data_IF_458678624508
#
_entry.id   IF_458678624508
#
_cell.length_a   1.000
_cell.length_b   1.000
_cell.length_c   1.000
_cell.angle_alpha   90.00
_cell.angle_beta   90.00
_cell.angle_gamma   90.00
#
_symmetry.space_group_name_H-M   'P 1'
#
loop_
_entity.id
_entity.type
_entity.pdbx_description
1 polymer ?
#
# COMPACT_ATOMS: atom_id res chain seq x y z
N UNK A 1 -24.85 60.85 67.94
CA UNK A 1 -24.63 61.61 66.69
C UNK A 1 -24.07 60.34 65.88
N UNK A 2 -24.57 59.30 65.35
CA UNK A 2 -23.72 58.21 64.94
C UNK A 2 -23.44 58.49 63.11
N UNK A 3 -22.64 58.70 63.04
CA UNK A 3 -21.47 58.54 61.13
C UNK A 3 -22.10 57.45 60.78
N UNK A 4 -22.33 56.63 60.11
CA UNK A 4 -21.97 55.42 59.20
C UNK A 4 -21.53 55.33 57.91
N UNK A 5 -20.22 54.93 57.39
CA UNK A 5 -19.77 54.76 56.60
C UNK A 5 -20.31 54.05 56.37
N UNK A 6 -20.48 53.67 54.29
CA UNK A 6 -20.76 52.90 53.48
C UNK A 6 -19.42 52.76 53.13
N UNK A 7 -18.97 51.66 52.62
CA UNK A 7 -17.71 51.12 51.78
C UNK A 7 -18.25 50.05 50.88
N UNK A 8 -18.42 50.88 49.77
CA UNK A 8 -18.84 50.48 48.39
C UNK A 8 -17.74 49.37 47.69
N UNK A 9 -17.82 48.06 47.87
CA UNK A 9 -17.06 47.00 47.64
C UNK A 9 -17.09 47.37 45.96
N UNK A 10 -16.44 47.40 45.21
CA UNK A 10 -16.12 47.66 43.56
C UNK A 10 -15.87 45.78 43.45
N UNK A 11 -16.57 44.89 42.27
CA UNK A 11 -16.58 43.65 42.28
C UNK A 11 -15.39 43.77 40.76
N UNK A 12 -14.22 44.21 40.72
CA UNK A 12 -13.96 43.85 39.22
C UNK A 12 -14.03 42.33 38.72
N UNK A 13 -14.53 42.39 37.91
CA UNK A 13 -14.76 40.73 37.10
C UNK A 13 -13.86 40.91 35.51
N UNK A 14 -12.60 40.54 35.67
CA UNK A 14 -11.84 40.37 34.85
C UNK A 14 -11.86 38.88 33.75
N UNK A 15 -12.81 39.76 32.91
CA UNK A 15 -13.21 38.68 31.65
C UNK A 15 -12.07 38.07 31.25
N UNK A 16 -11.15 36.60 31.51
CA UNK A 16 -9.95 36.37 31.18
C UNK A 16 -10.73 36.05 29.69
N UNK A 17 -10.79 36.01 28.77
CA UNK A 17 -10.53 35.80 27.01
C UNK A 17 -9.94 34.69 26.85
N UNK A 18 -10.95 33.38 27.12
CA UNK A 18 -10.19 31.96 26.69
C UNK A 18 -10.13 32.16 25.13
N UNK A 19 -9.09 32.61 24.40
CA UNK A 19 -9.32 32.46 22.95
C UNK A 19 -9.01 30.99 22.67
N UNK A 20 -9.92 30.36 22.80
CA UNK A 20 -10.29 28.69 22.28
C UNK A 20 -9.78 29.20 20.74
N UNK A 21 -8.79 28.64 19.97
CA UNK A 21 -8.03 28.64 18.70
C UNK A 21 -8.84 27.34 18.10
N UNK A 22 -9.87 28.25 17.14
CA UNK A 22 -11.35 27.61 16.44
C UNK A 22 -10.59 26.81 15.86
N UNK A 23 -10.72 25.37 16.05
CA UNK A 23 -10.38 24.54 14.93
C UNK A 23 -10.75 24.39 14.06
N UNK A 24 -10.04 24.80 12.81
CA UNK A 24 -10.20 24.53 11.04
C UNK A 24 -10.80 23.76 10.92
N UNK A 25 -12.46 24.07 10.63
CA UNK A 25 -12.63 22.62 10.15
C UNK A 25 -12.06 22.12 8.65
N UNK A 26 -11.78 20.62 8.38
CA UNK A 26 -10.92 20.01 7.46
C UNK A 26 -12.23 20.92 5.96
N UNK A 27 -11.40 21.14 5.24
CA UNK A 27 -12.38 21.88 3.99
C UNK A 27 -11.80 20.38 3.01
N UNK A 28 -12.68 19.95 2.79
CA UNK A 28 -12.72 18.50 1.43
C UNK A 28 -12.60 19.30 0.29
N UNK A 29 -13.06 20.37 -0.05
CA UNK A 29 -13.68 21.39 -1.59
C UNK A 29 -12.31 21.80 -2.06
N UNK A 30 -11.24 21.54 -1.10
CA UNK A 30 -9.72 21.67 -1.39
C UNK A 30 -8.91 20.97 -2.31
N UNK A 31 -9.76 19.30 -1.62
CA UNK A 31 -8.89 18.26 -2.45
C UNK A 31 -9.89 17.55 -3.68
N UNK A 32 -9.00 16.44 -4.49
CA UNK A 32 -9.91 16.20 -5.57
C UNK A 32 -10.79 15.46 -4.83
N UNK A 33 -11.75 14.97 -5.57
CA UNK A 33 -12.97 14.15 -5.20
C UNK A 33 -12.31 12.62 -5.47
N UNK A 34 -12.05 11.96 -4.47
CA UNK A 34 -11.62 10.76 -4.71
C UNK A 34 -12.54 9.28 -4.32
N UNK A 35 -13.97 10.37 -3.87
CA UNK A 35 -14.76 9.13 -2.59
C UNK A 35 -15.23 7.69 -3.94
N UNK A 36 -15.59 6.97 -3.35
CA UNK A 36 -16.12 5.83 -3.79
C UNK A 36 -15.08 4.52 -4.12
N UNK A 37 -15.52 3.54 -4.86
CA UNK A 37 -14.79 2.43 -5.68
C UNK A 37 -13.97 2.47 -6.70
N UNK A 38 -12.70 2.78 -6.47
CA UNK A 38 -11.99 2.49 -7.53
C UNK A 38 -11.32 1.11 -7.71
N UNK A 39 -11.78 0.71 -9.22
CA UNK A 39 -11.16 -0.59 -9.77
C UNK A 39 -10.28 -0.78 -10.60
N UNK A 40 -8.93 -1.11 -10.82
CA UNK A 40 -7.53 -1.41 -11.57
C UNK A 40 -8.34 -1.53 -13.30
N UNK A 41 -7.75 -1.03 -14.14
CA UNK A 41 -7.93 -1.18 -15.34
C UNK A 41 -6.84 -1.21 -15.89
N UNK A 42 -6.43 -1.67 -16.88
CA UNK A 42 -5.46 -2.61 -17.73
C UNK A 42 -4.87 -3.22 -17.17
N UNK A 43 -3.27 -3.67 -17.26
CA UNK A 43 -2.73 -4.59 -17.62
C UNK A 43 -2.22 -4.76 -15.82
N UNK A 44 -2.43 -6.24 -15.22
CA UNK A 44 -2.04 -6.10 -13.71
C UNK A 44 -0.56 -6.23 -13.48
N UNK A 45 0.25 -6.58 -14.46
CA UNK A 45 1.86 -6.39 -14.74
C UNK A 45 2.36 -4.93 -14.90
N UNK A 46 3.78 -4.94 -14.59
CA UNK A 46 4.64 -3.93 -14.76
C UNK A 46 4.53 -4.43 -16.27
N UNK A 47 6.36 -3.51 -17.08
CA UNK A 47 6.62 -4.16 -18.45
C UNK A 47 7.97 -4.59 -18.12
N UNK A 48 7.64 -6.10 -17.51
CA UNK A 48 8.95 -6.87 -17.19
C UNK A 48 9.64 -7.35 -17.95
N UNK A 49 9.14 -7.31 -19.71
CA UNK A 49 10.04 -7.69 -20.39
C UNK A 49 11.28 -6.51 -20.11
N UNK A 50 11.03 -5.18 -19.68
CA UNK A 50 11.91 -3.91 -20.48
C UNK A 50 12.32 -3.52 -19.09
N UNK A 51 12.05 -4.62 -17.72
CA UNK A 51 12.49 -3.85 -16.94
C UNK A 51 14.42 -3.97 -16.17
N UNK A 52 14.67 -2.50 -16.25
CA UNK A 52 16.35 -2.21 -16.15
C UNK A 52 16.47 -2.92 -15.00
N UNK A 53 16.76 -4.29 -14.77
CA UNK A 53 17.55 -5.17 -13.66
C UNK A 53 18.76 -5.19 -14.23
N UNK A 54 19.16 -5.42 -13.03
CA UNK A 54 21.16 -5.89 -12.94
C UNK A 54 21.25 -7.43 -13.23
N UNK A 55 22.30 -7.43 -13.73
CA UNK A 55 22.69 -8.86 -14.81
C UNK A 55 22.21 -10.14 -13.55
N UNK A 56 22.44 -9.82 -12.39
CA UNK A 56 21.93 -11.18 -11.24
C UNK A 56 20.52 -11.02 -11.15
N UNK A 57 20.08 -10.09 -11.24
CA UNK A 57 18.51 -10.13 -10.33
C UNK A 57 17.83 -10.49 -11.68
N UNK A 58 18.18 -10.13 -12.74
CA UNK A 58 17.91 -10.72 -14.22
C UNK A 58 18.16 -12.49 -14.43
N UNK A 59 18.88 -12.96 -13.82
CA UNK A 59 18.89 -14.02 -13.59
C UNK A 59 18.06 -14.92 -12.77
N UNK A 60 18.09 -14.30 -11.10
CA UNK A 60 16.68 -14.58 -10.46
C UNK A 60 15.44 -14.30 -10.92
N UNK A 61 14.91 -13.69 -11.94
CA UNK A 61 14.08 -13.27 -12.95
C UNK A 61 13.52 -14.54 -13.75
N UNK A 62 14.88 -14.64 -14.22
CA UNK A 62 14.28 -15.97 -15.47
C UNK A 62 14.43 -17.23 -14.60
N UNK A 63 15.28 -17.57 -13.50
CA UNK A 63 15.22 -18.56 -13.28
C UNK A 63 13.72 -18.63 -12.22
N UNK A 64 12.99 -17.81 -11.59
CA UNK A 64 11.71 -17.69 -11.61
C UNK A 64 10.58 -17.79 -12.91
N UNK A 65 10.79 -17.76 -13.57
CA UNK A 65 9.78 -17.89 -15.04
C UNK A 65 9.88 -19.59 -15.00
N UNK A 66 11.26 -19.49 -15.40
CA UNK A 66 11.19 -21.35 -15.17
C UNK A 66 10.35 -21.86 -14.63
N UNK A 67 10.70 -21.60 -13.32
CA UNK A 67 10.05 -22.65 -12.43
C UNK A 67 8.28 -22.38 -12.43
N UNK A 68 8.42 -21.18 -12.71
CA UNK A 68 6.72 -20.97 -13.01
C UNK A 68 6.20 -21.69 -13.99
N UNK A 69 6.44 -21.42 -14.87
CA UNK A 69 6.38 -22.46 -16.61
C UNK A 69 6.05 -24.13 -16.28
N UNK A 70 7.13 -24.80 -14.89
CA UNK A 70 6.86 -26.24 -14.57
C UNK A 70 5.82 -26.62 -13.34
N UNK A 71 5.04 -25.33 -12.98
CA UNK A 71 3.90 -25.32 -12.08
C UNK A 71 4.54 -24.76 -10.50
N UNK A 72 5.86 -24.65 -10.49
CA UNK A 72 6.16 -23.93 -9.65
C UNK A 72 5.93 -22.80 -9.25
N UNK A 73 6.11 -21.87 -7.68
CA UNK A 73 5.70 -20.52 -7.79
C UNK A 73 6.27 -19.41 -7.56
N UNK A 74 8.03 -19.93 -8.39
CA UNK A 74 8.92 -18.67 -8.69
C UNK A 74 9.42 -17.99 -7.29
N UNK A 75 9.63 -16.56 -7.15
CA UNK A 75 9.94 -16.15 -6.19
C UNK A 75 8.66 -15.21 -5.32
N UNK A 76 7.30 -15.30 -5.59
CA UNK A 76 6.60 -15.08 -5.51
C UNK A 76 5.85 -15.35 -3.80
N UNK A 77 5.93 -14.48 -2.99
CA UNK A 77 5.74 -15.12 -1.41
C UNK A 77 4.24 -14.84 -1.42
N UNK A 78 3.84 -14.32 -1.89
CA UNK A 78 2.00 -13.92 -1.76
C UNK A 78 1.41 -15.15 -1.79
N UNK A 79 1.96 -16.66 -2.34
CA UNK A 79 1.27 -17.81 -2.51
C UNK A 79 1.60 -18.24 -0.82
N UNK A 80 1.86 -17.97 -0.14
CA UNK A 80 1.96 -18.71 1.22
C UNK A 80 1.81 -17.84 2.42
N UNK A 81 0.80 -16.91 1.77
CA UNK A 81 0.00 -15.53 2.25
C UNK A 81 0.54 -14.39 3.08
N UNK A 82 1.66 -14.08 2.72
CA UNK A 82 2.59 -12.82 2.83
C UNK A 82 1.92 -11.70 2.06
N UNK A 83 1.56 -10.83 2.69
CA UNK A 83 1.04 -9.29 2.26
C UNK A 83 2.01 -9.17 0.89
N UNK A 84 1.16 -8.81 -0.03
CA UNK A 84 1.91 -8.37 -1.53
C UNK A 84 2.85 -7.06 -1.01
N UNK A 85 2.73 -6.37 -0.17
CA UNK A 85 3.43 -5.26 -0.09
C UNK A 85 3.63 -4.16 -1.21
N UNK A 86 4.22 -3.13 -0.65
CA UNK A 86 4.40 -1.79 -1.78
C UNK A 86 5.16 -2.33 -2.92
N UNK A 87 5.08 -2.03 -4.35
CA UNK A 87 4.06 -1.46 -4.51
C UNK A 87 2.94 -2.31 -5.58
N UNK A 88 3.52 -3.93 -4.93
CA UNK A 88 1.98 -4.70 -5.91
C UNK A 88 1.15 -4.19 -5.08
N UNK A 89 0.74 -3.93 -4.10
CA UNK A 89 -0.40 -3.41 -3.15
C UNK A 89 -1.30 -2.47 -4.41
N UNK A 90 -0.73 -2.03 -4.69
CA UNK A 90 -1.58 -0.82 -5.52
C UNK A 90 -1.67 -1.81 -7.31
N UNK A 91 -1.50 -2.73 -7.27
CA UNK A 91 -2.00 -3.70 -8.65
C UNK A 91 -2.51 -4.68 -8.91
N UNK A 92 -3.57 -5.08 -7.15
CA UNK A 92 -4.12 -5.71 -6.94
C UNK A 92 -5.30 -5.65 -7.80
N UNK A 93 -6.30 -7.12 -8.48
CA UNK A 93 -7.91 -6.99 -8.45
C UNK A 93 -8.92 -6.48 -8.49
N UNK A 94 -8.66 -6.36 -6.71
CA UNK A 94 -9.85 -6.21 -5.91
C UNK A 94 -9.96 -4.46 -5.90
N UNK A 95 -11.40 -3.73 -5.63
CA UNK A 95 -11.19 -2.46 -5.17
C UNK A 95 -10.69 -1.54 -3.89
N UNK A 96 -10.28 -0.49 -4.76
CA UNK A 96 -9.71 0.58 -3.32
C UNK A 96 -10.48 1.49 -3.12
N UNK A 97 -10.73 1.78 -1.74
CA UNK A 97 -11.32 3.16 -1.32
C UNK A 97 -10.35 4.21 -1.31
N UNK A 98 -10.31 5.63 -1.63
CA UNK A 98 -9.18 6.36 -0.65
C UNK A 98 -10.03 7.57 0.44
N UNK A 99 -9.73 7.65 1.19
CA UNK A 99 -10.17 8.64 2.19
C UNK A 99 -9.08 9.78 2.54
N UNK A 100 -9.52 10.94 2.40
CA UNK A 100 -8.60 11.79 3.02
C UNK A 100 -8.87 12.60 4.34
N UNK A 101 -8.20 12.58 4.92
CA UNK A 101 -8.45 13.47 6.37
C UNK A 101 -7.22 14.25 6.41
N UNK A 102 -7.43 15.60 7.96
CA UNK A 102 -6.41 16.77 7.69
C UNK A 102 -5.08 16.42 7.74
N UNK A 103 -4.49 14.92 8.03
CA UNK A 103 -3.32 14.43 8.38
C UNK A 103 -3.09 13.24 7.87
N UNK A 104 -3.84 12.71 7.37
CA UNK A 104 -3.24 11.41 6.48
C UNK A 104 -4.51 10.98 5.35
N UNK A 105 -3.99 10.62 3.99
CA UNK A 105 -4.81 9.83 3.28
C UNK A 105 -4.42 8.25 3.26
N UNK A 106 -5.88 8.01 3.55
CA UNK A 106 -6.26 5.92 3.48
C UNK A 106 -6.15 5.57 2.25
N UNK A 107 -5.67 4.46 1.73
CA UNK A 107 -6.31 3.82 0.61
C UNK A 107 -6.19 2.64 1.23
N UNK A 108 -7.47 2.03 1.21
CA UNK A 108 -8.25 0.84 1.92
C UNK A 108 -8.53 -0.25 0.54
N UNK A 109 -7.84 -1.32 0.87
CA UNK A 109 -7.86 -1.73 -0.32
C UNK A 109 -8.45 -3.83 0.44
N UNK A 110 -9.28 -3.58 -0.78
CA UNK A 110 -10.40 -5.16 -0.12
C UNK A 110 -9.42 -6.09 -0.17
N UNK A 111 -8.38 -6.25 -1.30
CA UNK A 111 -7.41 -7.46 -1.45
C UNK A 111 -6.91 -8.04 0.04
N UNK A 112 -7.44 -8.87 0.78
CA UNK A 112 -6.99 -9.36 1.89
C UNK A 112 -7.18 -8.54 3.28
N UNK A 113 -8.04 -7.53 2.86
CA UNK A 113 -8.24 -6.12 3.99
C UNK A 113 -7.39 -5.35 4.74
N UNK A 114 -6.30 -4.94 3.37
CA UNK A 114 -5.05 -3.99 3.61
C UNK A 114 -5.44 -2.88 3.67
N UNK A 115 -4.65 -2.05 4.25
CA UNK A 115 -4.47 -0.68 4.88
C UNK A 115 -3.54 0.05 4.31
N UNK A 116 -3.41 1.17 3.49
CA UNK A 116 -2.15 2.26 3.43
C UNK A 116 -2.26 3.22 3.82
N UNK A 117 -1.39 3.95 4.44
CA UNK A 117 -1.88 5.02 5.26
C UNK A 117 -0.21 5.94 4.61
N UNK A 118 -0.77 7.43 4.00
CA UNK A 118 0.17 8.11 3.65
C UNK A 118 -0.39 9.58 4.66
N UNK A 119 1.02 9.75 5.25
CA UNK A 119 0.81 10.87 6.39
C UNK A 119 1.29 12.62 5.51
N UNK A 120 0.24 13.58 5.44
CA UNK A 120 -0.07 14.62 4.74
C UNK A 120 -0.10 15.48 5.70
N UNK A 121 0.16 15.42 6.72
CA UNK A 121 0.82 16.66 7.42
C UNK A 121 2.14 17.41 8.25
N UNK A 122 3.17 16.90 7.09
CA UNK A 122 4.40 17.36 6.96
C UNK A 122 5.26 16.96 8.00
N UNK A 123 5.29 15.82 8.80
CA UNK A 123 5.74 15.28 9.61
C UNK A 123 7.53 14.52 9.09
N UNK A 124 8.44 15.07 9.64
CA UNK A 124 9.62 14.30 9.25
C UNK A 124 9.78 12.60 8.72
N UNK A 125 10.55 12.20 8.40
CA UNK A 125 10.94 10.88 8.64
C UNK A 125 10.91 10.10 10.06
N UNK A 126 10.56 9.28 10.37
CA UNK A 126 10.38 8.27 11.45
C UNK A 126 11.86 7.90 11.59
N UNK A 127 13.09 7.81 12.69
CA UNK A 127 14.03 7.12 13.14
C UNK A 127 14.23 5.43 13.06
N UNK A 128 13.70 5.18 14.14
CA UNK A 128 13.13 3.56 14.34
C UNK A 128 12.36 3.53 14.81
N UNK A 129 12.14 3.13 12.96
CA UNK A 129 10.18 1.95 13.16
C UNK A 129 10.51 1.00 12.66
N UNK A 130 10.02 -0.51 12.88
CA UNK A 130 10.07 -1.70 12.40
C UNK A 130 9.92 -1.49 10.76
N UNK A 131 10.21 -2.23 9.79
CA UNK A 131 10.03 -1.94 8.65
C UNK A 131 8.97 -2.97 8.14
N UNK A 132 7.91 -2.78 7.65
CA UNK A 132 6.85 -3.18 7.41
C UNK A 132 6.63 -3.75 5.59
N UNK A 133 5.44 -4.28 5.25
CA UNK A 133 5.18 -4.92 4.05
C UNK A 133 4.38 -3.65 2.69
N UNK A 134 3.73 -2.81 3.44
CA UNK A 134 2.99 -1.28 3.18
C UNK A 134 4.15 -0.51 3.04
N UNK A 135 5.39 -0.27 3.95
CA UNK A 135 6.36 0.75 3.97
C UNK A 135 5.85 1.55 4.70
N UNK A 136 6.52 2.54 5.06
CA UNK A 136 5.81 4.07 5.94
C UNK A 136 5.96 5.46 4.75
N UNK A 137 4.86 5.73 4.03
CA UNK A 137 5.13 6.58 3.19
C UNK A 137 4.36 8.47 4.01
N UNK A 138 5.11 8.99 3.61
CA UNK A 138 4.94 10.70 3.82
C UNK A 138 4.29 10.94 2.22
N UNK A 139 3.16 11.93 2.11
CA UNK A 139 2.77 12.51 0.90
C UNK A 139 2.20 14.28 1.48
N UNK A 140 2.39 14.69 0.31
CA UNK A 140 1.90 16.25 -0.16
C UNK A 140 0.48 16.61 -1.03
N UNK A 141 0.03 17.22 -0.89
CA UNK A 141 -0.88 17.52 -1.73
C UNK A 141 -0.33 18.94 -2.08
N UNK A 142 -0.57 18.89 -3.71
CA UNK A 142 -0.38 20.30 -4.90
C UNK A 142 -1.00 20.66 -5.20
N UNK A 143 -1.20 22.03 -5.54
CA UNK A 143 -1.79 22.58 -6.54
C UNK A 143 -0.93 22.95 -7.70
N UNK A 144 -1.37 22.23 -8.46
CA UNK A 144 -0.41 22.46 -10.08
C UNK A 144 -0.68 23.44 -10.79
N UNK A 145 -2.51 23.78 -10.82
CA UNK A 145 -2.37 24.77 -11.31
C UNK A 145 -2.21 26.23 -10.93
N UNK A 146 -2.70 26.03 -9.70
CA UNK A 146 -2.68 27.39 -8.87
C UNK A 146 -4.35 27.94 -9.06
N UNK A 147 -4.63 27.30 -8.63
CA UNK A 147 -6.59 28.05 -8.48
C UNK A 147 -6.82 27.67 -7.29
N UNK A 148 -6.08 27.40 -6.06
CA UNK A 148 -6.48 27.10 -4.99
C UNK A 148 -6.64 25.80 -4.43
N UNK A 149 -6.87 24.73 -5.25
CA UNK A 149 -7.35 23.15 -5.07
C UNK A 149 -6.00 22.32 -5.45
N UNK A 150 -6.16 21.16 -4.76
CA UNK A 150 -4.92 20.31 -5.15
C UNK A 150 -5.45 19.62 -5.92
N UNK A 151 -4.79 18.59 -6.83
CA UNK A 151 -5.02 18.34 -7.76
C UNK A 151 -3.94 17.03 -8.01
N UNK A 152 -3.33 17.08 -7.09
CA UNK A 152 -1.94 16.29 -7.37
C UNK A 152 -1.76 15.54 -5.83
N UNK A 153 -1.61 14.46 -5.76
CA UNK A 153 -0.82 13.71 -4.40
C UNK A 153 0.43 13.39 -4.95
N UNK A 154 1.13 13.71 -4.21
CA UNK A 154 2.85 13.36 -4.68
C UNK A 154 3.40 12.59 -3.23
N UNK A 155 3.62 11.09 -3.63
CA UNK A 155 3.86 10.45 -2.05
C UNK A 155 5.45 9.66 -2.55
N UNK A 156 6.20 9.27 -1.11
CA UNK A 156 7.31 8.75 -1.29
C UNK A 156 6.96 7.82 -0.07
N UNK A 157 7.62 6.68 -0.35
CA UNK A 157 7.64 4.99 0.50
C UNK A 157 8.50 4.55 0.97
N UNK A 158 9.17 4.38 1.84
CA UNK A 158 10.26 3.94 2.40
C UNK A 158 10.08 2.66 3.36
N UNK A 159 11.00 2.26 3.97
CA UNK A 159 11.12 1.61 5.08
C UNK A 159 9.73 -0.05 4.84
N UNK A 160 10.81 -0.32 3.86
CA UNK A 160 10.23 -2.22 3.24
C UNK A 160 10.69 -2.86 3.98
N UNK A 161 9.77 -4.27 4.16
CA UNK A 161 10.41 -5.51 4.32
C UNK A 161 10.22 -5.85 3.23
N UNK A 162 10.76 -7.30 3.01
CA UNK A 162 10.59 -8.38 1.73
C UNK A 162 10.18 -9.77 2.79
N UNK A 163 9.95 -10.75 2.48
CA UNK A 163 10.00 -11.12 0.83
C UNK A 163 8.81 -10.26 -0.42
N UNK A 164 8.76 -9.68 -1.54
CA UNK A 164 8.37 -8.78 -2.06
C UNK A 164 9.13 -9.03 -3.75
N UNK A 165 7.33 -8.51 -4.53
CA UNK A 165 7.67 -8.73 -5.86
C UNK A 165 6.88 -7.67 -6.58
N UNK A 166 6.87 -7.23 -7.90
CA UNK A 166 6.14 -5.90 -8.05
C UNK A 166 5.04 -6.56 -8.33
N UNK A 167 4.88 -7.36 -8.89
CA UNK A 167 3.37 -8.14 -9.42
C UNK A 167 3.90 -10.04 -9.47
N UNK A 168 2.36 -10.30 -10.08
CA UNK A 168 2.48 -12.06 -10.46
C UNK A 168 3.78 -12.69 -11.44
N UNK A 169 4.80 -11.37 -11.83
CA UNK A 169 5.54 -12.37 -13.43
C UNK A 169 6.69 -12.66 -11.82
N UNK A 170 6.98 -11.95 -10.79
CA UNK A 170 7.88 -12.40 -9.97
C UNK A 170 9.05 -11.28 -9.87
N UNK A 171 8.78 -10.43 -10.60
CA UNK A 171 9.88 -9.38 -10.74
C UNK A 171 10.36 -9.60 -9.35
N UNK A 172 11.55 -9.11 -9.28
CA UNK A 172 12.15 -9.31 -7.91
C UNK A 172 12.48 -7.90 -7.25
N UNK A 173 12.72 -7.80 -5.95
CA UNK A 173 13.34 -6.63 -5.52
C UNK A 173 14.84 -7.10 -4.79
N UNK A 174 15.68 -6.11 -4.61
CA UNK A 174 16.80 -6.52 -4.24
C UNK A 174 16.07 -6.62 -2.92
N UNK A 175 17.52 -7.85 -2.05
CA UNK A 175 17.41 -8.31 -0.61
C UNK A 175 17.52 -7.37 0.42
N UNK A 176 18.27 -6.29 0.16
CA UNK A 176 18.55 -5.91 1.64
C UNK A 176 17.01 -4.78 2.01
N UNK A 177 16.24 -4.34 1.09
CA UNK A 177 14.97 -3.57 1.57
C UNK A 177 15.10 -1.87 1.15
N UNK A 178 16.12 -1.58 0.93
CA UNK A 178 16.02 -0.11 0.90
C UNK A 178 15.67 0.10 -0.54
N UNK A 179 14.71 -0.24 -0.90
CA UNK A 179 13.76 0.59 -1.80
C UNK A 179 13.19 1.63 -1.54
N UNK A 180 12.93 2.52 -2.81
CA UNK A 180 11.76 3.67 -2.42
C UNK A 180 11.27 4.01 -3.33
N UNK A 181 10.21 4.24 -2.97
CA UNK A 181 8.75 4.50 -4.07
C UNK A 181 8.42 5.27 -4.00
N UNK A 182 8.66 6.14 -5.28
CA UNK A 182 7.48 7.83 -5.51
C UNK A 182 6.56 7.11 -5.88
N UNK A 183 5.67 7.66 -5.89
CA UNK A 183 4.19 8.15 -6.67
C UNK A 183 3.35 9.56 -6.90
N UNK A 184 2.72 9.69 -8.28
CA UNK A 184 1.69 10.69 -8.28
C UNK A 184 0.60 9.94 -8.16
N UNK A 185 -0.34 10.56 -7.78
CA UNK A 185 -2.06 10.36 -7.87
C UNK A 185 -2.44 11.32 -8.68
N UNK A 186 -3.67 11.16 -9.20
CA UNK A 186 -4.09 12.32 -9.37
C UNK A 186 -5.25 11.64 -10.47
N UNK A 187 -6.22 12.71 -10.75
CA UNK A 187 -7.57 12.57 -11.58
C UNK A 187 -7.00 12.98 -12.84
N UNK A 188 -7.35 12.48 -13.79
CA UNK A 188 -7.42 12.54 -15.18
C UNK A 188 -8.20 13.99 -15.64
N UNK A 189 -7.35 14.79 -16.10
CA UNK A 189 -7.74 15.98 -16.38
C UNK A 189 -9.20 16.06 -17.34
N UNK A 190 -9.33 15.51 -17.88
CA UNK A 190 -10.75 14.93 -19.17
C UNK A 190 -11.66 14.10 -18.48
N UNK A 191 -11.10 13.19 -17.57
CA UNK A 191 -12.50 12.37 -17.08
C UNK A 191 -12.29 12.10 -15.79
N UNK A 192 -12.92 12.91 -14.67
CA UNK A 192 -12.80 12.82 -13.25
C UNK A 192 -13.47 11.40 -13.17
N UNK A 193 -13.63 10.44 -13.43
CA UNK A 193 -14.21 8.92 -13.37
C UNK A 193 -12.43 8.00 -13.16
N UNK A 194 -11.19 8.46 -14.16
CA UNK A 194 -9.98 8.00 -14.50
C UNK A 194 -9.04 8.44 -13.62
N UNK A 195 -8.37 7.64 -12.32
CA UNK A 195 -7.18 7.89 -11.35
C UNK A 195 -6.23 7.24 -11.62
N UNK A 196 -5.11 8.20 -11.92
CA UNK A 196 -3.43 8.15 -12.36
C UNK A 196 -3.22 7.77 -11.02
N UNK A 197 -1.73 6.66 -11.07
CA UNK A 197 -0.71 6.66 -10.08
C UNK A 197 0.49 6.28 -10.77
N UNK A 198 1.09 6.85 -11.01
CA UNK A 198 2.83 6.75 -11.83
C UNK A 198 3.77 6.77 -10.79
N UNK A 199 3.60 5.23 -10.68
CA UNK A 199 4.38 4.57 -9.69
C UNK A 199 6.64 4.51 -10.43
N UNK A 200 7.49 5.23 -9.68
CA UNK A 200 8.35 4.60 -10.01
C UNK A 200 9.51 4.10 -9.43
N UNK A 201 9.90 3.21 -8.85
CA UNK A 201 10.91 2.72 -7.91
C UNK A 201 12.16 2.78 -8.37
N UNK A 202 12.72 2.62 -6.95
CA UNK A 202 14.68 3.05 -7.42
C UNK A 202 14.68 1.92 -6.05
N UNK A 203 15.27 0.56 -6.12
CA UNK A 203 16.08 -0.41 -5.90
C UNK A 203 17.19 -0.78 -6.28
N UNK A 204 18.08 -1.34 -5.29
CA UNK A 204 19.35 -1.69 -6.01
C UNK A 204 19.10 -3.23 -6.97
N UNK A 205 18.22 -3.40 -7.11
CA UNK A 205 18.17 -4.81 -8.36
C UNK A 205 17.95 -4.35 -9.21
N UNK A 206 17.79 -2.71 -9.53
CA UNK A 206 17.88 -2.07 -10.69
C UNK A 206 19.30 -1.42 -11.14
N UNK A 207 19.23 -1.27 -12.47
CA UNK A 207 20.30 -0.30 -12.98
C UNK A 207 20.22 0.96 -13.32
N UNK A 208 18.48 1.67 -13.25
CA UNK A 208 17.86 2.84 -13.41
C UNK A 208 16.39 3.02 -12.50
N UNK A 209 15.81 4.02 -12.11
CA UNK A 209 14.49 3.91 -12.00
C UNK A 209 13.57 3.39 -13.02
N UNK A 210 12.30 2.46 -12.30
CA UNK A 210 11.78 2.04 -13.22
C UNK A 210 10.10 2.48 -13.14
N UNK A 211 9.22 2.91 -13.84
CA UNK A 211 8.08 3.47 -13.48
C UNK A 211 7.33 2.71 -14.36
N UNK A 212 5.91 2.70 -13.65
CA UNK A 212 4.41 2.47 -14.42
C UNK A 212 3.44 3.36 -14.57
N UNK A 213 2.97 3.72 -14.77
CA UNK A 213 1.15 4.42 -14.68
C UNK A 213 0.53 3.52 -14.73
N UNK A 214 -0.15 3.13 -13.52
CA UNK A 214 -1.54 2.21 -12.93
C UNK A 214 -2.40 3.40 -13.27
N UNK A 215 -3.85 2.38 -13.25
CA UNK A 215 -5.16 3.09 -14.03
C UNK A 215 -6.45 2.53 -12.83
N UNK A 216 -7.05 3.22 -12.43
CA UNK A 216 -8.27 2.84 -12.22
C UNK A 216 -9.58 3.89 -12.60
N UNK A 217 -10.42 3.24 -12.87
CA UNK A 217 -11.81 3.20 -13.11
C UNK A 217 -12.78 3.87 -11.60
N UNK A 218 -13.39 5.12 -11.54
CA UNK A 218 -14.49 4.90 -10.54
C UNK A 218 -15.47 3.96 -10.74
N UNK A 219 -15.66 2.88 -9.59
CA UNK A 219 -17.14 2.35 -9.87
C UNK A 219 -18.29 2.74 -10.49
N UNK A 220 -18.98 2.29 -11.31
CA UNK A 220 -20.37 2.88 -11.36
C UNK A 220 -21.54 2.38 -10.39
N UNK A 221 -21.09 1.50 -9.25
CA UNK A 221 -21.99 0.43 -8.24
C UNK A 221 -22.65 1.96 -7.60
N UNK A 222 -24.12 1.67 -7.06
CA UNK A 222 -24.36 2.69 -6.41
C UNK A 222 -24.48 1.93 -4.98
N UNK A 223 -24.44 0.83 -4.92
CA UNK A 223 -24.57 0.21 -3.53
C UNK A 223 -23.17 -0.73 -3.52
N UNK A 224 -21.93 -0.29 -3.79
CA UNK A 224 -20.63 -1.11 -3.45
C UNK A 224 -20.70 -1.68 -2.32
N UNK A 225 -20.13 -3.38 -2.42
CA UNK A 225 -20.19 -4.16 -1.67
C UNK A 225 -18.77 -4.13 -1.41
N UNK A 226 -18.66 -4.25 0.03
CA UNK A 226 -17.07 -4.49 0.68
C UNK A 226 -17.10 -5.84 1.14
N UNK A 227 -16.05 -6.94 0.25
CA UNK A 227 -16.16 -8.14 0.65
C UNK A 227 -14.66 -8.68 1.69
N UNK A 228 -15.57 -9.32 2.44
CA UNK A 228 -13.71 -9.96 3.32
C UNK A 228 -13.44 -11.04 2.57
N UNK A 229 -11.80 -10.71 2.51
CA UNK A 229 -11.03 -11.29 1.83
C UNK A 229 -9.93 -11.78 3.02
N UNK A 230 -9.90 -12.96 2.91
CA UNK A 230 -8.82 -13.88 3.74
C UNK A 230 -8.13 -14.67 2.80
N UNK A 231 -6.90 -14.63 3.24
CA UNK A 231 -5.62 -15.71 2.36
C UNK A 231 -5.61 -16.82 2.71
N UNK A 232 -5.93 -17.05 3.84
CA UNK A 232 -5.84 -17.93 4.94
C UNK A 232 -6.84 -19.07 4.21
N UNK A 233 -8.43 -18.93 3.89
CA UNK A 233 -9.60 -19.50 3.65
C UNK A 233 -9.62 -20.64 2.27
N UNK A 234 -8.49 -19.73 1.98
CA UNK A 234 -8.42 -20.95 0.33
C UNK A 234 -7.34 -21.21 0.34
N UNK A 235 -5.96 -20.98 0.99
CA UNK A 235 -4.57 -20.90 0.69
C UNK A 235 -4.41 -22.56 1.28
N UNK A 236 -4.10 -23.16 -0.15
CA UNK A 236 -3.74 -24.81 0.09
C UNK A 236 -2.22 -24.72 0.19
N UNK A 237 -1.95 -24.21 0.04
CA UNK A 237 0.06 -24.00 0.23
C UNK A 237 0.84 -23.95 1.55
N UNK A 238 1.71 -25.27 1.64
CA UNK A 238 2.16 -25.84 2.71
C UNK A 238 3.87 -25.65 2.49
N UNK A 239 4.63 -24.76 3.09
CA UNK A 239 5.99 -24.46 2.48
C UNK A 239 6.83 -25.89 3.55
N UNK A 240 7.51 -26.26 3.48
CA UNK A 240 8.56 -27.31 4.03
C UNK A 240 9.92 -27.16 3.69
N UNK A 241 10.51 -26.22 4.85
CA UNK A 241 12.04 -25.79 4.11
C UNK A 241 11.77 -24.48 3.19
N UNK A 242 12.64 -25.37 1.77
CA UNK A 242 12.58 -23.46 1.00
C UNK A 242 11.45 -24.60 -0.17
N UNK A 243 10.41 -25.60 0.21
CA UNK A 243 9.89 -26.24 -0.77
C UNK A 243 8.19 -25.82 -0.74
N UNK A 244 7.85 -25.57 -1.71
CA UNK A 244 6.21 -25.59 -1.25
C UNK A 244 5.23 -26.81 -2.20
N UNK A 245 4.31 -27.20 -1.28
CA UNK A 245 3.50 -27.85 -1.43
C UNK A 245 2.07 -27.60 -1.65
N UNK A 246 0.90 -28.61 -1.88
CA UNK A 246 0.05 -28.15 -1.74
C UNK A 246 -0.19 -29.26 -0.91
N UNK A 247 -1.62 -28.70 0.03
CA UNK A 247 -2.28 -29.69 0.98
C UNK A 247 -3.72 -30.02 0.63
N UNK A 248 -4.21 -30.98 -0.24
CA UNK A 248 -5.38 -31.37 -0.11
C UNK A 248 -6.68 -31.54 1.16
N UNK A 249 -7.75 -31.07 0.59
CA UNK A 249 -9.06 -31.17 0.97
C UNK A 249 -8.89 -32.57 2.37
N UNK A 250 -8.31 -33.45 1.68
CA UNK A 250 -7.94 -34.86 2.67
C UNK A 250 -6.87 -34.72 3.69
N UNK A 251 -6.10 -34.09 4.00
CA UNK A 251 -5.28 -33.70 4.57
C UNK A 251 -3.96 -34.29 4.05
N UNK A 252 -3.58 -34.56 2.52
CA UNK A 252 -2.63 -35.20 1.90
C UNK A 252 -1.66 -33.85 1.27
N UNK A 253 -0.11 -34.05 1.24
CA UNK A 253 0.65 -33.09 0.78
C UNK A 253 1.42 -33.72 -0.77
N UNK A 254 0.79 -32.48 -1.40
CA UNK A 254 0.93 -33.17 -3.33
C UNK A 254 2.30 -32.50 -3.56
N UNK A 255 2.89 -32.71 -4.62
CA UNK A 255 3.78 -32.06 -5.26
C UNK A 255 3.05 -30.41 -5.57
N UNK A 256 3.34 -29.26 -5.70
CA UNK A 256 3.16 -27.71 -6.31
C UNK A 256 4.01 -27.80 -7.79
N UNK A 257 4.71 -28.57 -7.84
CA UNK A 257 5.50 -29.24 -9.42
C UNK A 257 5.59 -29.82 -10.17
N UNK A 258 5.78 -30.08 -11.23
CA UNK A 258 6.40 -31.74 -11.94
C UNK A 258 7.51 -31.79 -11.73
N UNK A 259 7.53 -33.37 -11.20
CA UNK A 259 9.06 -33.99 -10.68
C UNK A 259 9.78 -33.66 -9.41
N UNK A 260 8.33 -32.82 -8.74
CA UNK A 260 8.94 -32.34 -7.05
C UNK A 260 8.87 -34.00 -6.74
N UNK A 261 10.16 -33.49 -5.62
CA UNK A 261 10.70 -34.95 -4.58
C UNK A 261 9.24 -34.65 -3.44
N UNK A 262 9.01 -35.78 -2.40
CA UNK A 262 8.46 -35.96 -1.76
C UNK A 262 8.64 -35.05 -0.74
N UNK A 263 7.89 -34.39 0.39
CA UNK A 263 8.42 -33.48 1.58
C UNK A 263 9.56 -34.25 2.79
N UNK A 264 10.40 -33.18 3.37
CA UNK A 264 11.01 -33.75 4.11
C UNK A 264 10.51 -33.65 5.39
N UNK A 265 10.32 -34.61 5.67
CA UNK A 265 9.10 -34.45 7.09
C UNK A 265 10.15 -34.66 8.68
N UNK A 266 11.34 -35.14 8.19
CA UNK A 266 12.52 -35.37 9.12
C UNK A 266 12.32 -34.98 10.62
N UNK A 267 11.59 -33.62 10.56
CA UNK A 267 11.52 -32.84 11.63
C UNK A 267 10.04 -33.33 12.07
N UNK A 268 9.00 -33.70 11.66
CA UNK A 268 7.74 -34.35 12.22
C UNK A 268 7.84 -35.73 13.14
N UNK A 269 8.19 -36.00 14.48
CA UNK A 269 8.52 -37.38 14.49
C UNK A 269 6.70 -37.92 14.97
N UNK A 270 6.73 -39.11 14.16
CA UNK A 270 5.87 -39.82 14.39
C UNK A 270 5.57 -40.39 15.95
N UNK A 271 4.44 -39.62 16.39
CA UNK A 271 4.13 -40.26 18.00
C UNK A 271 3.65 -41.85 18.23
#
# INVERSE_FOLDING_TARGET
>A
MLHRWLIAAGAFVTALGLSVPSAQAFDESKYPNLKGQWERIGSPRWDDAHAPLTPEYRAIWEASLKDMAQGGQGVDPTYTCIPPGMPRIMNVYDPMEIVITPKVAYILIQHINDMRRIYTDGRPWPKDIDPTFAGYSIGQWIDTDGDGRYDLLEVETRNLKGPRVYDASGLPFHSDNETVIRERIYLDKVDPNLLHDDITVEDHALTAPFTANKKYARSKDRQPVWLEASCADGNHHVLIGKENYFLSDDGYLMPAKKGQAPPDLKYFKQK
#
